data_IF_128303085190
#
_entry.id   IF_128303085190
#
_cell.length_a   1.000
_cell.length_b   1.000
_cell.length_c   1.000
_cell.angle_alpha   90.00
_cell.angle_beta   90.00
_cell.angle_gamma   90.00
#
_symmetry.space_group_name_H-M   'P 1'
#
loop_
_entity.id
_entity.type
_entity.pdbx_description
1 polymer ?
#
# COMPACT_ATOMS: atom_id res chain seq x y z
N UNK A 1 4.46 20.53 -7.30
CA UNK A 1 5.75 19.94 -6.36
C UNK A 1 7.07 20.52 -6.09
N UNK A 2 7.76 21.07 -7.33
CA UNK A 2 8.66 22.10 -6.94
C UNK A 2 8.70 23.34 -6.08
N UNK A 3 7.44 23.88 -5.90
CA UNK A 3 7.16 25.06 -5.10
C UNK A 3 7.21 24.48 -3.73
N UNK A 4 6.95 23.87 -3.16
CA UNK A 4 6.81 22.88 -2.12
C UNK A 4 8.31 22.32 -1.16
N UNK A 5 8.79 21.67 -2.36
CA UNK A 5 10.45 21.10 -2.17
C UNK A 5 11.15 22.69 -2.29
N UNK A 6 11.14 23.53 -2.66
CA UNK A 6 11.28 24.89 -2.62
C UNK A 6 11.33 25.55 -0.72
N UNK A 7 10.53 24.74 -0.51
CA UNK A 7 10.03 25.68 0.80
C UNK A 7 9.94 24.74 2.01
N UNK A 8 11.10 23.44 1.76
CA UNK A 8 11.24 22.67 3.01
C UNK A 8 10.37 21.66 2.89
N UNK A 9 9.51 21.12 2.10
CA UNK A 9 8.72 19.92 2.11
C UNK A 9 9.23 18.91 1.39
N UNK A 10 9.29 17.62 1.82
CA UNK A 10 9.68 16.40 1.30
C UNK A 10 7.87 16.02 0.48
N UNK A 11 8.22 15.34 -0.68
CA UNK A 11 7.05 14.74 -1.38
C UNK A 11 7.24 12.74 -0.42
N UNK A 12 6.87 12.48 0.42
CA UNK A 12 6.96 11.31 1.04
C UNK A 12 6.22 10.04 0.29
N UNK A 13 5.17 10.51 -0.34
CA UNK A 13 4.57 9.18 -1.10
C UNK A 13 3.81 10.59 -2.05
N UNK A 14 2.74 9.62 -3.04
CA UNK A 14 2.34 10.17 -3.97
C UNK A 14 1.39 11.56 -3.96
N UNK A 15 0.77 11.45 -3.17
CA UNK A 15 -0.27 12.80 -2.83
C UNK A 15 0.33 14.04 -1.70
N UNK A 16 1.08 13.34 -0.69
CA UNK A 16 1.25 14.39 0.44
C UNK A 16 2.83 14.31 0.76
N UNK A 17 2.87 15.67 1.00
CA UNK A 17 3.92 16.23 1.81
C UNK A 17 4.27 17.01 2.94
N UNK A 18 5.64 16.51 3.41
CA UNK A 18 5.89 17.11 4.96
C UNK A 18 6.99 17.62 4.91
N UNK A 19 7.06 18.63 6.24
CA UNK A 19 8.68 18.77 6.42
C UNK A 19 9.21 17.21 6.87
N UNK A 20 10.25 16.83 6.65
CA UNK A 20 11.33 16.25 7.25
C UNK A 20 10.86 15.69 8.44
N UNK A 21 10.96 14.42 9.05
CA UNK A 21 10.08 13.92 10.25
C UNK A 21 8.99 14.21 10.94
N UNK A 22 7.69 15.14 9.58
CA UNK A 22 6.83 15.09 10.41
C UNK A 22 5.49 14.49 9.22
N UNK A 23 6.11 13.18 8.55
CA UNK A 23 5.18 12.79 7.51
C UNK A 23 4.34 12.03 8.45
N UNK A 24 2.97 11.92 7.93
CA UNK A 24 1.52 11.22 8.70
C UNK A 24 2.11 9.75 9.05
N UNK A 25 2.17 9.55 9.97
CA UNK A 25 1.99 8.04 10.33
C UNK A 25 1.02 7.15 9.92
N UNK A 26 0.39 7.62 10.06
CA UNK A 26 -1.01 7.23 9.87
C UNK A 26 -0.75 6.76 8.16
N UNK A 27 -0.90 7.37 7.71
CA UNK A 27 -0.92 7.23 6.26
C UNK A 27 0.05 6.19 5.28
N UNK A 28 1.37 6.43 6.45
CA UNK A 28 2.40 5.23 6.08
C UNK A 28 2.11 3.82 6.57
N UNK A 29 1.49 3.97 7.69
CA UNK A 29 0.71 2.75 8.11
C UNK A 29 0.12 2.21 6.46
N UNK A 30 -1.07 2.49 6.12
CA UNK A 30 -2.06 2.05 5.03
C UNK A 30 -0.51 1.99 3.60
N UNK A 31 0.27 2.41 3.58
CA UNK A 31 1.05 2.41 2.35
C UNK A 31 2.03 1.51 2.21
N UNK A 32 2.64 1.00 4.05
CA UNK A 32 3.17 0.12 4.17
C UNK A 32 2.52 -1.30 4.40
N UNK A 33 1.33 -1.16 4.21
CA UNK A 33 0.51 -2.60 4.34
C UNK A 33 0.06 -3.33 5.04
N UNK A 34 0.06 -2.28 6.40
CA UNK A 34 0.13 -2.72 7.87
C UNK A 34 -1.48 -2.86 8.38
N UNK A 35 -0.93 -4.21 8.98
CA UNK A 35 -2.42 -4.58 9.62
C UNK A 35 -3.46 -3.32 10.71
N UNK A 36 -4.81 -2.85 10.72
CA UNK A 36 -5.44 -2.27 11.16
C UNK A 36 -7.04 -2.32 11.73
N UNK A 37 -7.12 -2.21 12.70
CA UNK A 37 -8.45 -2.11 13.11
C UNK A 37 -9.32 -0.85 12.91
N UNK A 38 -10.33 -1.11 12.35
CA UNK A 38 -11.47 -0.13 12.11
C UNK A 38 -12.21 -0.44 13.17
N UNK A 39 -12.06 0.62 14.16
CA UNK A 39 -13.10 1.10 15.30
C UNK A 39 -14.41 2.23 15.33
N UNK A 40 -15.52 1.21 15.21
CA UNK A 40 -16.68 1.99 15.03
C UNK A 40 -17.35 1.77 14.11
N UNK A 41 -18.97 2.76 13.91
CA UNK A 41 -19.50 2.51 13.29
C UNK A 41 -19.19 2.53 11.17
N UNK A 42 -19.23 2.05 10.53
CA UNK A 42 -18.65 2.12 9.00
C UNK A 42 -17.31 2.41 8.97
N UNK A 43 -16.77 1.93 9.82
CA UNK A 43 -15.26 1.59 9.81
C UNK A 43 -14.65 0.58 9.06
N UNK A 44 -13.56 0.48 8.77
CA UNK A 44 -12.79 -0.36 7.13
C UNK A 44 -11.42 -1.19 8.58
N UNK A 45 -11.26 -2.71 8.36
CA UNK A 45 -10.13 -3.27 9.26
C UNK A 45 -9.36 -4.05 7.95
N UNK A 46 -8.16 -4.29 8.49
CA UNK A 46 -7.47 -5.16 7.90
C UNK A 46 -6.44 -6.11 8.96
N UNK A 47 -6.80 -7.18 8.51
CA UNK A 47 -5.75 -8.18 9.79
C UNK A 47 -5.89 -9.50 9.54
N UNK A 48 -5.08 -10.03 9.66
CA UNK A 48 -4.67 -11.60 9.61
C UNK A 48 -5.48 -11.95 7.50
N UNK A 49 -4.81 -11.05 6.90
CA UNK A 49 -5.30 -11.38 5.44
C UNK A 49 -6.88 -10.85 5.43
N UNK A 50 -7.41 -10.74 6.34
CA UNK A 50 -8.92 -10.32 6.36
C UNK A 50 -8.84 -9.03 5.73
N UNK A 51 -9.68 -8.15 4.78
CA UNK A 51 -10.41 -6.65 5.07
C UNK A 51 -11.75 -6.91 5.15
N UNK A 52 -12.32 -6.01 6.39
CA UNK A 52 -13.96 -6.25 6.64
C UNK A 52 -14.51 -4.41 6.86
N UNK A 53 -15.51 -4.43 7.06
CA UNK A 53 -16.11 -3.28 7.19
C UNK A 53 -17.55 -3.49 8.12
N UNK A 54 -17.28 -2.36 9.12
CA UNK A 54 -18.77 -2.26 10.15
C UNK A 54 -19.46 -2.05 9.27
N UNK A 55 -20.78 -2.57 10.23
CA UNK A 55 -21.98 -1.82 9.89
C UNK A 55 -21.96 -0.30 10.19
N UNK A 56 -22.74 0.77 8.76
CA UNK A 56 -22.31 1.69 8.91
C UNK A 56 -23.51 3.23 9.61
N UNK A 57 -25.03 2.13 9.47
CA UNK A 57 -25.80 3.08 10.74
C UNK A 57 -25.68 2.83 11.80
N UNK A 58 -25.14 4.36 12.87
CA UNK A 58 -24.99 3.78 14.30
C UNK A 58 -25.86 2.56 14.87
N UNK A 59 -27.17 2.66 14.49
CA UNK A 59 -28.14 2.03 15.49
C UNK A 59 -27.64 0.38 14.82
N UNK A 60 -27.25 0.36 13.72
CA UNK A 60 -27.50 -1.14 13.42
C UNK A 60 -25.54 -2.02 13.50
N UNK A 61 -24.68 -0.47 13.69
CA UNK A 61 -23.89 -1.02 14.44
C UNK A 61 -23.40 -1.48 15.80
N UNK A 62 -24.40 -0.61 16.81
CA UNK A 62 -24.91 -0.85 18.71
C UNK A 62 -24.85 -2.47 18.28
N UNK A 63 -26.31 -2.78 17.55
CA UNK A 63 -26.76 -4.28 17.63
C UNK A 63 -26.06 -5.28 17.18
N UNK A 64 -25.48 -5.06 16.02
CA UNK A 64 -24.26 -5.72 15.53
C UNK A 64 -23.09 -6.15 16.38
N UNK A 65 -22.82 -4.96 17.34
CA UNK A 65 -22.06 -5.42 18.84
C UNK A 65 -22.83 -5.75 19.92
N UNK A 66 -23.87 -5.86 20.44
CA UNK A 66 -24.28 -6.41 21.32
C UNK A 66 -24.60 -7.92 20.59
N UNK A 67 -24.42 -8.01 19.57
CA UNK A 67 -24.81 -9.50 19.35
C UNK A 67 -23.62 -10.45 18.70
N UNK A 68 -22.27 -9.81 19.12
CA UNK A 68 -20.97 -9.93 18.80
C UNK A 68 -20.37 -9.92 17.75
N UNK A 69 -20.56 -9.63 16.30
CA UNK A 69 -19.97 -9.05 15.47
C UNK A 69 -20.63 -7.95 14.78
N UNK A 70 -19.70 -6.74 14.83
CA UNK A 70 -19.89 -5.50 14.12
C UNK A 70 -19.73 -5.25 12.67
N UNK A 71 -19.27 -6.53 12.22
CA UNK A 71 -19.02 -6.83 10.88
C UNK A 71 -19.95 -6.73 9.70
N UNK A 72 -19.61 -5.88 8.95
CA UNK A 72 -21.02 -6.50 7.80
C UNK A 72 -20.93 -6.60 6.50
N UNK A 73 -19.47 -6.68 6.09
CA UNK A 73 -18.17 -7.19 5.06
C UNK A 73 -17.76 -8.07 5.53
N UNK A 74 -16.97 -8.87 5.30
CA UNK A 74 -15.34 -10.01 4.94
C UNK A 74 -14.87 -10.06 3.91
N UNK A 75 -13.60 -10.32 3.66
CA UNK A 75 -12.62 -10.28 2.10
C UNK A 75 -11.75 -10.73 2.48
N UNK A 76 -11.94 -12.34 2.54
CA UNK A 76 -10.40 -13.31 2.59
C UNK A 76 -9.51 -12.93 1.42
N UNK A 77 -8.48 -12.36 1.58
CA UNK A 77 -7.36 -11.91 0.20
C UNK A 77 -6.56 -13.20 -0.33
N UNK A 78 -6.10 -13.55 -1.19
CA UNK A 78 -5.29 -15.05 -1.50
C UNK A 78 -3.94 -14.09 -1.33
N UNK A 79 -3.13 -15.30 -0.99
CA UNK A 79 -1.98 -14.76 -1.10
C UNK A 79 -1.63 -13.99 -2.80
N UNK A 80 -2.34 -13.88 -2.91
CA UNK A 80 -1.52 -13.24 -4.45
C UNK A 80 -2.28 -12.01 -4.97
N UNK A 81 -3.51 -11.59 -4.35
CA UNK A 81 -3.85 -10.51 -3.97
C UNK A 81 -3.36 -9.60 -3.04
N UNK A 82 -2.59 -10.48 -1.82
CA UNK A 82 -1.63 -9.72 -1.00
C UNK A 82 -0.62 -8.95 -1.30
N UNK A 83 -0.04 -10.26 -2.36
CA UNK A 83 1.48 -9.70 -2.84
C UNK A 83 1.31 -8.99 -3.81
N UNK A 84 0.04 -8.25 -4.70
CA UNK A 84 -0.28 -7.40 -5.19
C UNK A 84 -0.48 -6.21 -4.89
N UNK A 85 -1.45 -6.01 -3.76
CA UNK A 85 -1.54 -4.99 -3.04
C UNK A 85 -0.45 -4.08 -1.97
N UNK A 86 0.38 -5.25 -1.83
CA UNK A 86 1.69 -4.87 -1.36
C UNK A 86 2.47 -4.24 -2.33
N UNK A 87 2.67 -4.28 -3.37
CA UNK A 87 3.11 -3.91 -4.82
C UNK A 87 2.50 -2.65 -4.96
N UNK A 88 0.91 -2.36 -5.16
CA UNK A 88 0.42 -1.00 -5.42
C UNK A 88 0.48 0.10 -4.27
N UNK A 89 0.56 -0.64 -3.03
CA UNK A 89 0.60 0.40 -1.96
C UNK A 89 2.18 0.83 -1.86
N UNK A 90 3.18 -0.13 -2.05
CA UNK A 90 4.25 0.17 -1.35
C UNK A 90 4.89 1.42 -2.42
N UNK A 91 4.56 0.86 -3.76
CA UNK A 91 4.99 2.04 -4.66
C UNK A 91 4.45 3.24 -4.63
N UNK A 92 3.54 3.11 -4.09
CA UNK A 92 3.24 4.60 -3.53
C UNK A 92 3.90 5.54 -3.27
N UNK A 93 4.88 4.94 -1.96
CA UNK A 93 6.04 5.55 -1.16
C UNK A 93 7.13 5.89 -1.68
N UNK A 94 7.51 7.27 -1.95
CA UNK A 94 8.96 7.81 -2.37
C UNK A 94 10.31 6.85 -1.80
N UNK A 95 9.91 5.57 -0.60
CA UNK A 95 10.89 4.55 -0.22
C UNK A 95 10.60 3.36 -0.59
N UNK A 96 9.76 3.45 -1.52
CA UNK A 96 9.30 2.54 -1.89
C UNK A 96 9.55 0.36 -2.19
N UNK A 97 9.29 -0.28 -2.38
CA UNK A 97 9.06 -1.66 -1.81
C UNK A 97 10.47 -2.81 -1.46
N UNK A 98 10.57 -3.02 -0.41
CA UNK A 98 11.85 -3.91 -0.02
C UNK A 98 11.30 -5.28 -0.58
N UNK A 99 12.58 -5.99 -1.42
CA UNK A 99 12.47 -7.25 -1.81
C UNK A 99 12.42 -7.90 -0.59
N UNK A 100 13.70 -7.68 0.20
CA UNK A 100 14.02 -8.48 1.57
C UNK A 100 12.58 -8.80 2.19
N UNK A 101 11.90 -7.64 2.82
CA UNK A 101 10.73 -7.75 3.70
C UNK A 101 9.44 -8.59 2.94
N UNK A 102 9.42 -8.30 1.37
CA UNK A 102 8.53 -8.94 0.62
C UNK A 102 8.83 -10.52 0.84
N UNK A 103 10.02 -10.67 0.56
CA UNK A 103 10.34 -12.05 0.49
C UNK A 103 10.14 -13.12 1.76
N UNK A 104 10.27 -12.30 2.80
CA UNK A 104 10.13 -12.16 4.53
C UNK A 104 8.41 -12.75 4.82
N UNK A 105 7.87 -11.82 4.09
CA UNK A 105 6.10 -11.70 4.40
C UNK A 105 5.22 -12.71 3.65
N UNK A 106 5.54 -12.89 2.24
CA UNK A 106 5.25 -13.93 1.61
C UNK A 106 6.28 -15.59 1.38
N UNK A 107 7.37 -15.50 1.78
CA UNK A 107 7.70 -16.70 1.35
C UNK A 107 8.25 -16.66 -0.13
N UNK A 108 8.03 -16.23 -1.27
CA UNK A 108 8.28 -15.90 -2.61
C UNK A 108 9.48 -14.95 -2.72
N UNK A 109 10.49 -15.88 -3.70
CA UNK A 109 11.61 -15.36 -4.08
C UNK A 109 10.72 -14.00 -5.15
N UNK A 110 11.42 -12.70 -4.51
CA UNK A 110 10.72 -11.44 -5.36
C UNK A 110 11.36 -11.28 -6.93
N UNK A 111 12.50 -11.46 -7.30
CA UNK A 111 12.70 -11.41 -8.74
C UNK A 111 12.80 -12.42 -9.43
N UNK A 112 12.32 -13.55 -9.04
CA UNK A 112 11.53 -14.69 -9.63
C UNK A 112 10.12 -14.56 -10.05
N UNK A 113 9.41 -13.29 -9.19
CA UNK A 113 8.07 -13.09 -8.97
C UNK A 113 7.66 -12.13 -10.23
N UNK A 114 8.99 -10.93 -9.82
CA UNK A 114 8.44 -9.61 -10.14
C UNK A 114 9.48 -9.13 -10.98
N UNK A 115 10.40 -9.94 -11.41
CA UNK A 115 12.05 -9.60 -11.77
C UNK A 115 11.85 -9.10 -13.32
N UNK A 116 11.09 -9.35 -14.69
CA UNK A 116 11.01 -8.82 -15.15
C UNK A 116 9.81 -7.77 -15.76
N UNK A 117 8.79 -7.64 -14.45
CA UNK A 117 8.07 -6.65 -14.78
C UNK A 117 9.17 -5.50 -14.29
N UNK A 118 9.83 -5.41 -13.35
CA UNK A 118 10.59 -4.51 -12.93
C UNK A 118 11.82 -4.21 -13.68
N UNK A 119 11.86 -5.09 -14.51
CA UNK A 119 13.23 -4.67 -15.59
C UNK A 119 12.28 -3.95 -16.82
N UNK A 120 11.58 -4.54 -17.37
CA UNK A 120 10.46 -3.28 -18.41
C UNK A 120 10.03 -2.18 -17.82
N UNK A 121 9.52 -2.04 -16.55
CA UNK A 121 9.34 -0.49 -16.37
C UNK A 121 10.68 -0.02 -16.11
N UNK A 122 11.75 -0.61 -15.50
CA UNK A 122 12.91 0.48 -15.50
C UNK A 122 13.96 0.81 -17.15
N UNK A 123 13.99 -0.03 -17.95
CA UNK A 123 13.81 -0.12 -19.48
C UNK A 123 12.98 1.19 -19.91
N UNK A 124 12.08 1.33 -19.05
CA UNK A 124 11.03 2.78 -19.74
C UNK A 124 11.43 4.18 -18.61
N UNK A 125 12.11 3.75 -17.80
CA UNK A 125 12.39 4.88 -16.60
C UNK A 125 11.35 4.85 -15.79
N UNK A 126 10.28 3.98 -15.36
CA UNK A 126 9.57 4.40 -14.26
C UNK A 126 9.73 4.19 -12.98
N UNK A 127 10.28 2.81 -13.10
CA UNK A 127 11.37 2.13 -11.70
C UNK A 127 12.73 2.67 -11.55
N UNK A 128 13.43 3.34 -10.43
CA UNK A 128 14.52 2.46 -10.51
C UNK A 128 14.65 1.19 -8.88
N UNK A 129 15.36 0.40 -9.87
CA UNK A 129 15.69 -0.90 -8.60
C UNK A 129 16.98 -0.35 -8.27
N UNK A 130 17.33 -0.79 -6.60
CA UNK A 130 18.25 -0.74 -5.84
C UNK A 130 18.62 -2.25 -5.68
N UNK A 131 19.94 -2.34 -5.12
CA UNK A 131 20.02 -4.18 -4.65
C UNK A 131 18.95 -4.67 -3.86
N UNK A 132 17.98 -3.50 -2.86
CA UNK A 132 16.62 -4.08 -2.05
C UNK A 132 15.91 -3.57 -2.19
N UNK A 133 15.74 -2.45 -2.95
CA UNK A 133 14.50 -1.25 -3.05
C UNK A 133 14.25 -1.11 -4.31
N UNK A 134 13.24 -1.31 -4.43
CA UNK A 134 12.15 -1.45 -5.91
C UNK A 134 11.48 0.10 -5.70
N UNK A 135 11.83 1.35 -6.51
CA UNK A 135 10.78 2.53 -6.24
C UNK A 135 11.05 3.10 -7.55
N UNK A 136 9.52 4.54 -7.80
CA UNK A 136 8.92 4.93 -8.72
C UNK A 136 10.14 6.42 -8.98
N UNK A 137 10.61 6.31 -10.37
CA UNK A 137 11.06 7.80 -10.39
C UNK A 137 10.10 8.80 -10.20
N UNK A 138 10.33 10.19 -10.49
CA UNK A 138 9.59 10.88 -10.59
C UNK A 138 8.75 11.12 -12.09
N UNK A 139 8.66 10.37 -12.90
CA UNK A 139 8.09 10.24 -14.67
C UNK A 139 7.19 8.41 -13.79
N UNK A 140 7.61 7.93 -12.90
CA UNK A 140 6.77 6.98 -12.32
C UNK A 140 5.74 7.47 -11.60
N UNK A 141 5.77 8.18 -10.91
CA UNK A 141 4.79 8.76 -9.65
C UNK A 141 3.87 9.32 -10.48
N UNK A 142 3.71 9.85 -11.93
CA UNK A 142 3.09 10.92 -12.61
C UNK A 142 2.32 9.47 -13.41
N UNK A 143 2.16 8.34 -13.75
CA UNK A 143 1.64 7.04 -14.01
C UNK A 143 1.87 6.21 -12.77
N UNK A 144 1.75 6.11 -11.82
CA UNK A 144 1.59 5.31 -11.13
C UNK A 144 0.16 4.61 -10.98
N UNK A 145 -0.60 4.44 -11.20
CA UNK A 145 -2.03 3.32 -11.90
C UNK A 145 -1.17 2.49 -13.14
N UNK A 146 -0.71 3.02 -13.85
CA UNK A 146 -0.04 2.16 -15.32
C UNK A 146 0.90 1.16 -14.47
N UNK A 147 1.77 1.67 -14.04
CA UNK A 147 2.71 1.14 -13.20
C UNK A 147 2.47 -0.08 -12.37
N UNK A 148 1.57 0.10 -11.36
CA UNK A 148 1.09 -0.44 -10.50
C UNK A 148 -0.13 -1.90 -11.16
N UNK A 149 -0.88 -1.26 -12.12
CA UNK A 149 -1.40 -2.09 -13.51
C UNK A 149 -0.78 -3.45 -13.54
N UNK A 150 1.16 -3.51 -13.68
CA UNK A 150 1.58 -4.09 -14.17
C UNK A 150 2.60 -5.05 -13.18
N UNK A 151 2.16 -5.29 -11.81
CA UNK A 151 2.24 -6.12 -11.00
C UNK A 151 0.76 -6.53 -10.63
N UNK A 152 -0.38 -6.76 -11.18
CA UNK A 152 -1.07 -7.54 -11.31
C UNK A 152 -0.79 -8.88 -11.58
N UNK A 153 -0.97 -10.20 -11.16
CA UNK A 153 -0.61 -11.31 -11.59
C UNK A 153 -2.25 -12.15 -12.14
N UNK A 154 -1.44 -12.85 -13.38
CA UNK A 154 -2.68 -13.20 -13.82
C UNK A 154 -2.89 -14.77 -13.86
#
# INVERSE_FOLDING_TARGET
IQELERAGFEHYEISNFSKPGFESRHNLMYWDNAEYYGLGAGASGYVNGVRYKNHGPIRHYMQAVEEGNARVQEEHLSQTEMMEEEMFLGLRKKTGVSKKRFEEKFGVNFDQQYGPVVEELTQQGLLVPDKDIVRMTKKGLFLGDTVAEKFILE
#
